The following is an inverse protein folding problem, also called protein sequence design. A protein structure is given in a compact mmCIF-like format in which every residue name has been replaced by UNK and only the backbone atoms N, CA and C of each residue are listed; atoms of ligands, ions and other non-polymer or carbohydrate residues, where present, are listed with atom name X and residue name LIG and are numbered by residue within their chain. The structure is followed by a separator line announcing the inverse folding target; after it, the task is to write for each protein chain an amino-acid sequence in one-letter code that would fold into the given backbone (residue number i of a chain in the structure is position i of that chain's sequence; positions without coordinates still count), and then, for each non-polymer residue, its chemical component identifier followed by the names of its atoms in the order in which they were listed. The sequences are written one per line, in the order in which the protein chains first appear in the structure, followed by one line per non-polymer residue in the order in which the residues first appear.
data_IF_085438497367
#
_entry.id   IF_085438497367
#
_cell.length_a   1.000
_cell.length_b   1.000
_cell.length_c   1.000
_cell.angle_alpha   90.00
_cell.angle_beta   90.00
_cell.angle_gamma   90.00
#
_symmetry.space_group_name_H-M   'P 1'
#
loop_
_entity.id
_entity.type
_entity.pdbx_description
1 polymer ?
#
# COMPACT_ATOMS: atom_id res chain seq x y z
N UNK A 1 11.75 5.10 2.26
CA UNK A 1 11.21 3.64 2.62
C UNK A 1 10.48 3.77 3.83
N UNK A 2 11.62 3.69 4.90
CA UNK A 2 11.03 3.62 6.46
C UNK A 2 9.61 3.46 6.89
N UNK A 3 9.91 5.31 6.46
CA UNK A 3 8.31 5.71 7.15
C UNK A 3 7.26 5.14 6.05
N UNK A 4 7.09 4.46 4.88
CA UNK A 4 6.42 4.15 3.96
C UNK A 4 6.47 2.95 4.44
N UNK A 5 7.04 1.58 5.14
CA UNK A 5 6.61 0.67 5.64
C UNK A 5 6.03 0.70 7.27
N UNK A 6 6.52 1.97 8.02
CA UNK A 6 5.79 2.24 9.24
C UNK A 6 3.84 2.63 8.73
N UNK A 7 4.30 3.30 7.76
CA UNK A 7 2.45 3.96 7.42
C UNK A 7 1.47 2.16 7.11
N UNK A 8 2.75 1.51 5.97
CA UNK A 8 1.49 0.07 5.62
C UNK A 8 1.47 -0.41 7.19
N UNK A 9 2.17 -0.86 8.20
CA UNK A 9 1.93 -1.68 9.64
C UNK A 9 1.05 -1.14 10.20
N UNK A 10 0.87 0.47 10.19
CA UNK A 10 -0.35 0.79 10.85
C UNK A 10 -1.71 1.02 10.25
N UNK A 11 -1.62 0.54 8.98
CA UNK A 11 -2.90 0.64 8.25
C UNK A 11 -3.09 -0.74 8.56
N UNK A 12 -2.24 -2.09 8.47
CA UNK A 12 -2.79 -3.30 8.84
C UNK A 12 -3.01 -3.45 10.24
N UNK A 13 -2.61 -3.09 11.04
CA UNK A 13 -3.06 -2.81 12.54
C UNK A 13 -4.19 -1.70 12.64
N UNK A 14 -4.74 -1.19 11.78
CA UNK A 14 -6.11 -0.71 12.09
C UNK A 14 -5.76 0.61 12.79
N UNK A 15 -4.90 0.92 12.87
CA UNK A 15 -4.54 2.99 13.38
C UNK A 15 -4.40 3.60 12.27
N UNK A 16 -4.59 3.57 11.56
CA UNK A 16 -5.08 4.51 10.60
C UNK A 16 -6.19 4.01 9.74
N UNK A 17 -6.83 4.70 9.00
CA UNK A 17 -8.11 4.94 8.34
C UNK A 17 -7.38 5.05 6.64
N UNK A 18 -8.43 4.55 5.60
CA UNK A 18 -7.96 3.88 4.29
C UNK A 18 -7.69 5.63 3.78
N UNK A 19 -8.68 6.58 4.10
CA UNK A 19 -8.21 7.92 3.69
C UNK A 19 -7.04 8.60 4.00
N UNK A 20 -6.82 8.47 5.40
CA UNK A 20 -5.37 8.48 5.97
C UNK A 20 -4.05 7.86 5.43
N UNK A 21 -4.06 6.43 4.97
CA UNK A 21 -3.27 6.02 4.52
C UNK A 21 -3.36 6.82 3.08
N UNK A 22 -3.89 6.70 2.32
CA UNK A 22 -4.31 7.04 0.63
C UNK A 22 -3.56 8.44 0.68
N UNK A 23 -3.71 9.27 1.94
CA UNK A 23 -3.15 10.62 1.78
C UNK A 23 -1.61 10.52 1.93
N UNK A 24 -1.49 10.12 2.78
CA UNK A 24 0.23 9.86 3.13
C UNK A 24 1.05 8.92 2.51
N UNK A 25 0.44 7.85 1.78
CA UNK A 25 1.19 6.92 0.45
C UNK A 25 1.35 7.95 -0.45
N UNK A 26 0.32 8.60 -0.98
CA UNK A 26 0.70 9.56 -2.37
C UNK A 26 1.70 10.74 -1.88
N UNK A 27 1.70 11.36 -0.71
CA UNK A 27 2.69 12.02 -0.34
C UNK A 27 4.07 11.46 -0.35
N UNK A 28 3.99 10.57 0.09
CA UNK A 28 5.20 9.54 -0.16
C UNK A 28 5.85 9.39 -1.28
N UNK A 29 4.63 8.74 -1.84
CA UNK A 29 5.36 8.57 -3.06
C UNK A 29 5.59 9.35 -4.44
N UNK A 30 4.60 10.47 -4.43
CA UNK A 30 4.82 11.74 -5.26
C UNK A 30 6.53 12.57 -5.26
N UNK A 31 6.90 12.61 -3.62
CA UNK A 31 7.47 12.97 -3.21
C UNK A 31 9.39 13.04 -3.73
N UNK A 32 9.32 11.42 -3.99
CA UNK A 32 10.35 10.56 -3.39
C UNK A 32 10.39 9.57 -4.60
N UNK A 33 10.23 9.46 -5.92
CA UNK A 33 9.98 8.03 -6.97
C UNK A 33 11.83 7.88 -7.37
N UNK A 34 12.54 9.25 -7.34
CA UNK A 34 13.90 9.08 -7.75
C UNK A 34 14.95 8.31 -6.38
N UNK A 35 14.32 8.13 -5.30
CA UNK A 35 15.30 7.81 -4.27
C UNK A 35 15.16 6.34 -3.99
N UNK A 36 14.01 5.89 -4.41
CA UNK A 36 13.99 4.19 -4.20
C UNK A 36 15.23 3.29 -4.91
N UNK A 37 15.58 2.42 -4.29
CA UNK A 37 16.60 1.62 -5.86
C UNK A 37 15.20 0.63 -6.26
N UNK A 38 15.86 0.30 -7.32
CA UNK A 38 14.98 -0.45 -8.72
C UNK A 38 14.17 -1.67 -7.64
N UNK A 39 14.42 -2.15 -6.61
CA UNK A 39 13.93 -3.33 -5.97
C UNK A 39 12.81 -2.48 -4.78
N UNK A 40 13.04 -1.55 -4.86
CA UNK A 40 12.01 -0.47 -3.53
C UNK A 40 11.10 -0.01 -4.46
N UNK A 41 11.13 0.37 -6.11
CA UNK A 41 10.63 0.95 -6.81
C UNK A 41 9.52 -0.44 -7.10
N UNK A 42 9.77 -1.30 -7.46
CA UNK A 42 8.76 -2.13 -7.96
C UNK A 42 7.90 -2.69 -6.67
N UNK A 43 8.29 -2.63 -5.81
CA UNK A 43 7.46 -2.84 -4.29
C UNK A 43 6.34 -1.48 -4.21
N UNK A 44 7.28 -0.34 -4.32
CA UNK A 44 5.88 0.30 -4.01
C UNK A 44 5.36 1.02 -4.78
N UNK A 45 5.72 0.50 -6.48
CA UNK A 45 4.47 1.08 -7.06
C UNK A 45 3.36 -0.43 -7.49
N UNK A 46 4.06 -1.38 -6.75
CA UNK A 46 2.96 -2.83 -6.52
C UNK A 46 1.66 -2.06 -5.73
N UNK A 47 2.42 -1.51 -4.66
CA UNK A 47 1.39 -1.13 -3.65
C UNK A 47 0.19 0.06 -3.86
N UNK A 48 0.62 1.27 -5.02
CA UNK A 48 0.36 2.02 -5.93
C UNK A 48 -0.79 1.92 -6.66
N UNK A 49 -0.12 0.45 -7.52
CA UNK A 49 -1.47 0.24 -8.68
C UNK A 49 -2.45 -0.34 -8.00
N UNK A 50 -2.17 -1.07 -6.80
CA UNK A 50 -3.29 -2.38 -5.91
C UNK A 50 -4.11 -1.05 -5.42
N UNK A 51 -3.67 0.67 -4.76
CA UNK A 51 -4.58 1.14 -4.40
C UNK A 51 -5.45 1.92 -5.10
N UNK A 52 -4.75 2.00 -6.35
CA UNK A 52 -5.54 2.72 -7.71
C UNK A 52 -6.54 2.32 -7.43
N UNK A 53 -7.04 0.69 -7.17
CA UNK A 53 -8.19 0.28 -7.54
C UNK A 53 -8.95 -0.39 -6.64
N UNK A 54 -8.47 0.28 -5.14
CA UNK A 54 -9.31 0.10 -3.79
C UNK A 54 -9.83 1.39 -3.12
N UNK A 55 -11.07 1.68 -2.44
CA UNK A 55 -11.28 2.32 -1.51
C UNK A 55 -12.54 1.90 -0.81
N UNK A 56 -14.05 2.26 -1.35
CA UNK A 56 -15.00 2.23 -0.30
C UNK A 56 -15.67 0.74 -0.55
N UNK A 57 -16.76 0.48 -0.56
CA UNK A 57 -17.38 -0.72 -0.56
C UNK A 57 -17.70 -0.47 -1.96
N UNK A 58 -17.21 -1.57 -2.85
CA UNK A 58 -17.77 -1.48 -4.61
C UNK A 58 -18.76 -1.94 -4.14
N UNK A 59 -19.49 -1.78 -5.50
CA UNK A 59 -20.99 -2.56 -6.14
C UNK A 59 -20.11 -3.76 -7.45
N UNK A 60 -21.27 -4.32 -7.60
CA UNK A 60 -20.74 -5.27 -8.41
C UNK A 60 -20.46 -5.16 -9.99
N UNK A 61 -20.87 -3.93 -10.38
CA UNK A 61 -19.99 -3.30 -11.56
C UNK A 61 -18.86 -3.03 -11.48
N UNK A 62 -18.26 -2.20 -10.19
CA UNK A 62 -17.22 -1.48 -10.08
C UNK A 62 -16.28 -2.01 -9.59
N UNK A 63 -17.08 -3.88 -9.14
CA UNK A 63 -16.08 -5.28 -8.73
C UNK A 63 -15.34 -5.82 -10.18
N UNK A 64 -16.47 -5.63 -11.15
CA UNK A 64 -16.49 -6.14 -12.38
C UNK A 64 -15.21 -5.28 -13.04
N UNK A 65 -15.06 -4.08 -13.04
CA UNK A 65 -13.43 -3.29 -13.68
C UNK A 65 -12.55 -3.29 -12.56
N UNK A 66 -12.39 -4.71 -11.26
CA UNK A 66 -11.32 -4.92 -10.71
C UNK A 66 -11.16 -4.42 -9.62
N UNK A 67 -12.23 -3.55 -8.86
CA UNK A 67 -11.83 -2.85 -8.02
C UNK A 67 -12.37 -3.33 -6.53
N UNK A 68 -11.20 -2.96 -5.24
CA UNK A 68 -11.54 -3.72 -4.17
C UNK A 68 -12.20 -3.02 -2.82
N UNK A 69 -12.29 -3.06 -1.98
CA UNK A 69 -12.75 -2.73 -1.16
C UNK A 69 -11.34 -2.20 -0.20
N UNK A 70 -11.47 -1.51 1.04
CA UNK A 70 -10.23 -0.92 1.47
C UNK A 70 -9.79 -2.35 2.59
N UNK A 71 -10.68 -3.20 2.84
CA UNK A 71 -10.42 -4.43 4.05
C UNK A 71 -10.08 -5.68 2.60
N UNK A 72 -9.98 -5.68 1.64
CA UNK A 72 -9.57 -6.59 0.93
C UNK A 72 -8.29 -6.06 0.33
N UNK A 73 -7.76 -4.99 -0.12
CA UNK A 73 -6.64 -4.13 -0.19
C UNK A 73 -5.54 -4.62 1.25
N UNK A 74 -6.41 -4.09 2.28
CA UNK A 74 -5.16 -4.68 3.96
C UNK A 74 -5.27 -5.74 3.83
N UNK A 75 -6.18 -6.87 3.51
CA UNK A 75 -5.76 -8.51 3.40
C UNK A 75 -4.96 -8.86 2.15
N UNK A 76 -4.74 -8.07 0.94
CA UNK A 76 -3.73 -7.91 -0.09
C UNK A 76 -2.47 -7.36 0.67
N UNK A 77 -2.19 -6.43 1.44
CA UNK A 77 -0.87 -6.12 2.04
C UNK A 77 -0.35 -6.99 3.22
N UNK A 78 -1.19 -7.53 3.44
CA UNK A 78 -0.50 -8.50 4.75
C UNK A 78 -0.16 -9.55 4.04
N UNK A 79 -0.81 -10.20 3.03
CA UNK A 79 0.18 -10.93 2.27
C UNK A 79 1.63 -10.88 1.57
N UNK A 80 0.94 -9.43 0.96
CA UNK A 80 2.46 -8.74 0.52
C UNK A 80 3.51 -8.80 1.34
N UNK A 81 3.34 -7.99 1.95
CA UNK A 81 4.10 -8.67 3.53
C UNK A 81 4.98 -9.20 3.58
N UNK A 82 4.55 -10.42 3.73
CA UNK A 82 5.03 -11.72 3.67
C UNK A 82 6.10 -11.65 3.08
N UNK A 83 5.04 -11.98 1.48
CA UNK A 83 6.16 -12.05 0.13
C UNK A 83 7.71 -11.29 0.39
N UNK A 84 7.30 -10.61 0.80
CA UNK A 84 8.48 -9.00 0.78
C UNK A 84 8.74 -8.65 2.30
N UNK A 85 9.04 -9.66 2.93
CA UNK A 85 9.97 -9.43 4.93
C UNK A 85 10.78 -8.90 4.79
N UNK A 86 11.64 -8.65 3.72
CA UNK A 86 12.80 -8.38 3.54
C UNK A 86 13.38 -6.94 3.37
N UNK A 87 11.87 -5.97 3.47
CA UNK A 87 12.05 -4.46 3.30
C UNK A 87 11.45 -4.31 4.40
N UNK A 88 11.06 -5.07 5.42
CA UNK A 88 11.02 -5.14 6.77
C UNK A 88 11.96 -5.03 7.61
N UNK A 89 12.36 -6.26 7.33
CA UNK A 89 13.74 -6.77 8.25
C UNK A 89 15.14 -5.99 7.70
N UNK A 90 15.59 -4.79 6.82
CA UNK A 90 16.38 -4.13 6.65
C UNK A 90 15.79 -2.41 6.89
N UNK A 91 16.10 -3.05 8.59
CA UNK A 91 16.09 -1.46 8.99
C UNK A 91 17.46 -0.38 8.74
N UNK A 92 18.33 -0.54 7.73
CA UNK A 92 19.10 0.16 7.63
C UNK A 92 19.19 1.58 7.30
#
# INVERSE_FOLDING_TARGET
MKDLIILIDEFIGGKVTFDLFYSKFNDLYCIEPSIFKENEEEFVSSINDKLGYSGGNPNIEERSYGLISSEEFKKWLESYKINNINFWNNKE
#
